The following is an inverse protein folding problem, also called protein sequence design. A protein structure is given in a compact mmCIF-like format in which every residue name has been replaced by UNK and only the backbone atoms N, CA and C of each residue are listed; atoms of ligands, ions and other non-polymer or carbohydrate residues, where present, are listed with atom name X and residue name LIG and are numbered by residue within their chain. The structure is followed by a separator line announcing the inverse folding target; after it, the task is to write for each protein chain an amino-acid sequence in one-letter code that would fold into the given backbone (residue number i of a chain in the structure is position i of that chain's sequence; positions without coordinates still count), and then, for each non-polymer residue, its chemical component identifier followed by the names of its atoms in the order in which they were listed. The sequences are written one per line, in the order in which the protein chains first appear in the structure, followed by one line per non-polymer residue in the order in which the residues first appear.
data_IF_015096961344
#
_entry.id   IF_015096961344
#
_cell.length_a   1.000
_cell.length_b   1.000
_cell.length_c   1.000
_cell.angle_alpha   90.00
_cell.angle_beta   90.00
_cell.angle_gamma   90.00
#
_symmetry.space_group_name_H-M   'P 1'
#
loop_
_entity.id
_entity.type
_entity.pdbx_description
1 polymer ?
#
# COMPACT_ATOMS: atom_id res chain seq x y z
N UNK A 1 -27.29 -2.42 19.23
CA UNK A 1 -27.17 -3.68 19.73
C UNK A 1 -25.04 -3.27 19.46
N UNK A 2 -24.41 -3.07 20.67
CA UNK A 2 -23.09 -3.23 20.64
C UNK A 2 -22.42 -4.56 20.65
N UNK A 3 -21.48 -4.37 19.67
CA UNK A 3 -20.49 -5.66 19.36
C UNK A 3 -19.55 -5.41 21.35
N UNK A 4 -19.59 -7.12 21.59
CA UNK A 4 -19.09 -6.99 22.86
C UNK A 4 -17.58 -6.74 22.35
N UNK A 5 -16.67 -6.27 23.48
CA UNK A 5 -15.01 -5.49 22.79
C UNK A 5 -14.65 -7.28 23.07
N UNK A 6 -13.65 -7.20 21.87
CA UNK A 6 -13.20 -8.45 22.08
C UNK A 6 -11.51 -7.63 22.03
N UNK A 7 -11.17 -8.94 22.50
CA UNK A 7 -9.00 -8.32 22.79
C UNK A 7 -8.62 -10.13 22.71
N UNK A 8 -7.44 -10.22 21.47
CA UNK A 8 -7.19 -11.42 21.18
C UNK A 8 -5.63 -11.03 20.58
N UNK A 9 -5.17 -11.87 21.65
CA UNK A 9 -3.39 -12.11 21.38
C UNK A 9 -2.48 -13.29 21.00
N UNK A 10 -2.51 -13.97 19.92
CA UNK A 10 -2.22 -15.18 19.56
C UNK A 10 -0.83 -15.04 19.16
N UNK A 11 0.41 -15.94 19.69
CA UNK A 11 1.80 -16.30 19.31
C UNK A 11 1.14 -17.38 18.62
N UNK A 12 2.60 -17.81 17.48
CA UNK A 12 2.59 -18.90 17.01
C UNK A 12 4.34 -18.78 16.32
N UNK A 13 4.82 -19.94 16.54
CA UNK A 13 5.82 -20.36 15.85
C UNK A 13 5.91 -21.58 14.78
N UNK A 14 6.37 -21.27 13.68
CA UNK A 14 6.47 -22.69 12.87
C UNK A 14 8.32 -22.71 12.31
N UNK A 15 8.44 -23.86 13.03
CA UNK A 15 9.72 -24.06 12.74
C UNK A 15 10.22 -25.05 11.58
N UNK A 16 11.34 -25.02 10.97
CA UNK A 16 11.66 -25.84 9.56
C UNK A 16 12.86 -25.78 10.00
N UNK A 17 13.54 -27.42 8.91
CA UNK A 17 15.39 -26.81 9.61
C UNK A 17 16.01 -25.94 9.09
N UNK A 18 15.68 -25.22 8.42
CA UNK A 18 16.42 -23.93 7.75
C UNK A 18 15.72 -22.56 7.77
N UNK A 19 14.45 -22.81 8.74
CA UNK A 19 13.42 -21.65 8.95
C UNK A 19 12.80 -21.24 10.16
N UNK A 20 12.97 -20.08 10.60
CA UNK A 20 12.26 -20.15 12.17
C UNK A 20 11.13 -18.74 11.89
N UNK A 21 10.08 -19.48 11.73
CA UNK A 21 9.12 -17.90 11.78
C UNK A 21 8.29 -17.78 13.38
N UNK A 22 8.55 -16.39 13.63
CA UNK A 22 7.75 -16.31 14.85
C UNK A 22 6.82 -15.18 14.78
N UNK A 23 5.12 -15.44 15.03
CA UNK A 23 4.41 -14.46 14.79
C UNK A 23 3.74 -14.53 15.44
N UNK A 24 3.09 -12.64 15.70
CA UNK A 24 2.42 -12.31 16.87
C UNK A 24 1.04 -11.84 16.30
N UNK A 25 0.33 -11.84 16.66
CA UNK A 25 -1.49 -11.19 15.62
C UNK A 25 -2.04 -10.81 17.19
N UNK A 26 -2.23 -9.50 17.29
CA UNK A 26 -3.20 -8.78 18.30
C UNK A 26 -4.37 -8.47 17.70
N UNK A 27 -5.39 -8.22 18.44
CA UNK A 27 -6.79 -7.61 18.10
C UNK A 27 -7.39 -7.15 19.11
N UNK A 28 -7.35 -5.80 18.79
CA UNK A 28 -8.35 -4.96 20.32
C UNK A 28 -9.59 -4.50 19.69
N UNK A 29 -10.68 -4.31 19.82
CA UNK A 29 -11.88 -3.45 19.62
C UNK A 29 -13.20 -3.74 19.88
N UNK A 30 -13.88 -3.27 19.14
CA UNK A 30 -15.51 -3.46 19.21
C UNK A 30 -15.95 -3.03 17.84
N UNK A 31 -16.85 -3.94 17.40
CA UNK A 31 -17.64 -3.23 16.19
C UNK A 31 -18.13 -1.90 16.16
N UNK A 32 -17.71 -0.53 15.20
CA UNK A 32 -16.56 -0.97 14.09
C UNK A 32 -15.97 -0.41 14.03
N UNK A 33 -14.86 -0.12 15.16
CA UNK A 33 -13.64 0.40 15.87
C UNK A 33 -12.62 -1.12 16.06
N UNK A 34 -11.76 -1.34 15.37
CA UNK A 34 -11.34 -2.38 15.75
C UNK A 34 -9.35 -1.95 15.61
N UNK A 35 -8.29 -2.63 16.15
CA UNK A 35 -7.37 -1.96 15.82
C UNK A 35 -6.21 -3.75 15.72
N UNK A 36 -5.64 -3.64 15.00
CA UNK A 36 -5.16 -5.41 14.67
C UNK A 36 -3.54 -5.40 14.77
N UNK A 37 -2.80 -5.70 14.98
CA UNK A 37 -1.18 -5.25 15.00
C UNK A 37 -0.45 -6.98 14.56
N UNK A 38 0.04 -7.55 13.13
CA UNK A 38 0.92 -8.82 12.85
C UNK A 38 2.13 -8.37 12.43
N UNK A 39 2.87 -8.69 13.73
CA UNK A 39 4.36 -8.97 13.61
C UNK A 39 4.97 -10.28 13.18
N UNK A 40 5.73 -10.03 11.94
CA UNK A 40 6.44 -11.84 12.25
C UNK A 40 7.81 -11.66 11.72
N UNK A 41 8.31 -11.95 12.36
CA UNK A 41 9.89 -12.28 12.41
C UNK A 41 10.45 -13.40 12.01
N UNK A 42 11.76 -13.74 11.12
CA UNK A 42 11.93 -15.08 10.88
C UNK A 42 13.67 -15.01 10.80
N UNK A 43 13.94 -16.20 11.17
CA UNK A 43 15.46 -15.99 11.18
C UNK A 43 15.75 -17.54 10.72
N UNK A 44 17.24 -17.42 10.21
CA UNK A 44 17.64 -18.72 9.34
C UNK A 44 19.17 -18.54 9.20
N UNK A 45 19.66 -19.69 9.22
CA UNK A 45 21.47 -20.56 9.24
C UNK A 45 21.37 -19.38 7.20
N UNK A 46 20.68 -19.60 6.55
CA UNK A 46 20.79 -18.43 5.32
C UNK A 46 20.42 -16.81 5.70
N UNK A 47 21.51 -16.28 6.10
CA UNK A 47 21.25 -15.04 6.40
C UNK A 47 20.03 -14.10 5.58
N UNK A 48 20.48 -14.34 4.32
CA UNK A 48 19.19 -13.59 3.35
C UNK A 48 17.80 -14.16 3.31
N UNK A 49 17.63 -14.74 3.90
CA UNK A 49 16.25 -15.14 4.33
C UNK A 49 15.50 -14.50 5.64
N UNK A 50 16.28 -13.93 6.40
CA UNK A 50 16.02 -13.27 7.64
C UNK A 50 15.07 -12.05 7.20
N UNK A 51 13.67 -11.67 8.04
CA UNK A 51 13.53 -10.57 8.23
C UNK A 51 12.53 -10.28 9.21
N UNK A 52 11.91 -8.68 9.49
CA UNK A 52 11.26 -8.41 10.51
C UNK A 52 10.26 -7.80 9.77
N UNK A 53 8.78 -8.33 10.08
CA UNK A 53 8.22 -7.28 9.63
C UNK A 53 6.64 -6.98 10.84
N UNK A 54 6.63 -5.81 10.91
CA UNK A 54 5.93 -5.15 11.55
C UNK A 54 4.48 -4.22 10.80
N UNK A 55 3.57 -4.95 11.14
CA UNK A 55 2.53 -4.91 10.80
C UNK A 55 1.32 -4.09 11.71
N UNK A 56 0.38 -3.06 10.74
CA UNK A 56 -0.77 -2.95 11.67
C UNK A 56 -2.23 -2.77 10.37
N UNK A 57 -3.41 -2.92 11.21
CA UNK A 57 -4.47 -2.96 10.41
C UNK A 57 -5.44 -1.87 11.58
N UNK A 58 -6.01 -1.35 11.28
CA UNK A 58 -7.47 -0.41 11.82
C UNK A 58 -8.80 -0.34 11.07
N UNK A 59 -9.62 -0.43 11.28
CA UNK A 59 -11.04 -0.12 11.22
C UNK A 59 -11.33 1.08 12.10
N UNK A 60 -12.10 2.18 11.60
CA UNK A 60 -12.95 3.19 12.33
C UNK A 60 -13.72 3.75 11.63
N UNK A 61 -15.18 4.64 12.31
CA UNK A 61 -16.15 4.87 11.69
C UNK A 61 -15.53 6.53 11.56
N UNK A 62 -15.26 7.51 10.52
CA UNK A 62 -15.29 8.73 10.58
C UNK A 62 -16.22 9.62 9.78
N UNK A 63 -17.12 10.24 10.22
CA UNK A 63 -17.69 11.06 9.55
C UNK A 63 -19.29 9.83 9.38
N UNK A 64 -19.71 8.90 10.28
CA UNK A 64 -20.45 8.20 9.48
C UNK A 64 -20.35 7.09 8.50
N UNK A 65 -18.91 6.98 8.05
CA UNK A 65 -18.19 6.33 6.97
C UNK A 65 -17.35 5.64 7.66
N UNK A 66 -17.22 4.11 7.30
CA UNK A 66 -16.14 3.05 7.29
C UNK A 66 -14.79 3.69 6.71
N UNK A 67 -13.50 3.80 7.78
CA UNK A 67 -12.32 3.91 7.21
C UNK A 67 -11.56 2.85 7.90
N UNK A 68 -10.78 1.71 6.77
CA UNK A 68 -9.93 0.96 6.91
C UNK A 68 -8.63 1.66 6.47
N UNK A 69 -7.69 1.21 7.61
CA UNK A 69 -6.09 1.82 7.03
C UNK A 69 -5.55 0.41 8.17
N UNK A 70 -4.19 0.33 7.32
CA UNK A 70 -3.26 -1.15 7.00
C UNK A 70 -1.85 -0.31 6.91
N UNK A 71 -0.95 -0.32 8.28
CA UNK A 71 0.83 0.15 7.61
C UNK A 71 1.41 -1.22 7.83
N UNK A 72 2.21 -0.83 7.14
CA UNK A 72 3.33 -2.13 7.41
C UNK A 72 4.89 -1.76 7.07
N UNK A 73 5.68 -2.03 7.94
CA UNK A 73 7.33 -1.90 7.58
C UNK A 73 7.86 -3.30 7.09
N UNK A 74 8.10 -3.76 6.08
CA UNK A 74 9.35 -4.82 6.46
C UNK A 74 10.78 -4.62 6.44
N UNK A 75 11.03 -5.12 6.68
CA UNK A 75 13.12 -4.96 7.32
C UNK A 75 14.02 -6.14 6.90
N UNK A 76 14.62 -6.00 5.77
CA UNK A 76 14.96 -7.12 5.62
C UNK A 76 16.72 -6.46 5.27
N UNK A 77 17.45 -7.75 5.12
CA UNK A 77 18.64 -7.01 4.99
C UNK A 77 19.09 -6.25 3.81
N UNK A 78 18.79 -6.40 2.55
CA UNK A 78 19.06 -5.99 1.77
C UNK A 78 18.32 -4.73 1.04
N UNK A 79 16.98 -4.24 2.04
CA UNK A 79 15.84 -3.25 1.88
C UNK A 79 14.84 -3.24 3.02
N UNK A 80 14.57 -1.92 3.07
CA UNK A 80 13.28 -1.67 3.98
C UNK A 80 11.81 -1.32 2.87
N UNK A 81 10.85 -2.08 3.53
CA UNK A 81 9.60 -1.52 2.42
C UNK A 81 8.58 -1.29 3.80
N UNK A 82 8.14 0.41 3.35
CA UNK A 82 7.11 0.66 3.89
C UNK A 82 6.05 0.68 3.32
N UNK A 83 4.70 0.27 4.11
CA UNK A 83 4.02 0.35 2.83
C UNK A 83 2.55 1.34 4.00
N UNK A 84 2.12 2.39 3.22
CA UNK A 84 0.56 2.30 3.87
C UNK A 84 -0.47 2.13 3.44
N UNK A 85 -1.69 1.75 3.50
CA UNK A 85 -2.92 1.76 2.83
C UNK A 85 -4.26 2.34 3.39
N UNK A 86 -4.87 3.14 2.75
CA UNK A 86 -6.61 3.46 3.59
C UNK A 86 -7.36 3.59 2.42
N UNK A 87 -8.45 2.75 2.49
CA UNK A 87 -9.73 2.16 2.41
C UNK A 87 -10.63 3.50 2.74
N UNK A 88 -11.46 4.17 2.00
CA UNK A 88 -12.65 5.44 2.53
C UNK A 88 -13.35 4.50 1.83
N UNK A 89 -15.14 4.28 2.71
CA UNK A 89 -15.57 3.82 2.17
C UNK A 89 -17.13 4.90 1.03
N UNK A 90 -16.89 5.94 2.17
CA UNK A 90 -17.84 6.93 1.62
C UNK A 90 -17.63 7.26 0.36
N UNK A 91 -15.96 7.96 0.39
CA UNK A 91 -15.14 9.10 -0.54
C UNK A 91 -15.25 7.54 -1.59
N UNK A 92 -14.95 6.05 -1.81
CA UNK A 92 -15.24 5.53 -2.47
C UNK A 92 -13.48 5.90 -2.86
N UNK A 93 -12.77 5.66 -1.78
CA UNK A 93 -11.65 6.02 -1.97
C UNK A 93 -10.37 4.88 -1.77
N UNK A 94 -9.29 4.05 -2.20
CA UNK A 94 -8.00 4.11 -2.01
C UNK A 94 -7.15 4.70 -2.10
N UNK A 95 -6.09 4.60 -0.93
CA UNK A 95 -4.73 4.76 -1.29
C UNK A 95 -3.78 3.67 -1.10
N UNK A 96 -2.61 3.47 -1.87
CA UNK A 96 -1.31 2.78 -1.37
C UNK A 96 -0.38 3.41 -1.57
N UNK A 97 0.74 3.26 -0.95
CA UNK A 97 1.92 3.99 -0.69
C UNK A 97 2.86 2.24 -0.67
N UNK A 98 3.78 2.32 -1.73
CA UNK A 98 4.93 1.60 -0.92
C UNK A 98 6.67 2.52 -1.15
N UNK A 99 7.12 2.54 -0.24
CA UNK A 99 8.76 3.21 -0.17
C UNK A 99 9.86 1.81 0.44
N UNK A 100 10.66 1.55 -1.25
CA UNK A 100 11.31 0.41 -0.95
C UNK A 100 12.66 1.40 -0.81
N UNK A 101 13.36 1.59 0.06
CA UNK A 101 14.80 1.76 -0.03
C UNK A 101 16.05 0.75 0.50
N UNK A 102 16.76 0.40 -0.58
CA UNK A 102 17.96 -0.24 -0.48
C UNK A 102 18.69 0.12 -0.70
N UNK A 103 19.95 -0.09 0.37
CA UNK A 103 21.60 -0.64 0.10
C UNK A 103 22.31 -0.96 -1.20
N UNK A 104 21.45 -2.08 -1.61
CA UNK A 104 22.18 -2.99 -2.64
C UNK A 104 21.56 -2.65 -4.15
N UNK A 105 20.53 -2.44 -4.18
CA UNK A 105 19.97 -1.66 -5.52
C UNK A 105 19.40 -0.25 -5.78
N UNK A 106 18.24 0.48 -6.23
CA UNK A 106 17.97 1.63 -6.27
C UNK A 106 16.97 1.82 -5.06
N UNK A 107 16.57 3.13 -4.62
CA UNK A 107 15.16 3.21 -4.04
C UNK A 107 14.36 2.87 -5.00
N UNK A 108 12.91 2.60 -4.47
CA UNK A 108 12.10 2.61 -5.33
C UNK A 108 10.34 3.32 -4.39
N UNK A 109 9.84 3.75 -5.07
CA UNK A 109 7.87 4.67 -4.41
C UNK A 109 7.16 4.00 -5.55
N UNK A 110 6.28 3.41 -5.14
CA UNK A 110 4.97 3.08 -5.80
C UNK A 110 4.00 4.22 -4.71
N UNK A 111 3.56 4.53 -6.26
CA UNK A 111 1.68 5.55 -5.73
C UNK A 111 1.01 5.11 -6.08
N UNK A 112 -0.17 4.67 -5.46
CA UNK A 112 -1.47 4.42 -6.12
C UNK A 112 -2.82 5.17 -5.23
N UNK A 113 -3.53 5.54 -6.53
CA UNK A 113 -4.70 6.16 -5.65
C UNK A 113 -6.08 6.26 -6.62
N UNK A 114 -6.57 5.31 -6.31
CA UNK A 114 -8.25 5.22 -6.57
C UNK A 114 -9.42 6.01 -5.91
N UNK A 115 -10.42 6.85 -6.81
CA UNK A 115 -11.64 7.75 -6.59
C UNK A 115 -12.60 7.30 -6.89
N UNK A 116 -13.78 8.29 -6.93
CA UNK A 116 -14.77 7.78 -7.32
C UNK A 116 -14.75 9.09 -9.18
N UNK A 117 -13.83 9.55 -9.18
CA UNK A 117 -13.53 10.41 -9.92
C UNK A 117 -12.44 9.96 -11.16
N UNK A 118 -11.80 8.76 -10.90
CA UNK A 118 -10.39 8.16 -11.30
C UNK A 118 -9.71 7.32 -10.80
N UNK A 119 -8.36 6.54 -11.36
CA UNK A 119 -7.39 5.96 -10.94
C UNK A 119 -6.11 6.30 -11.10
N UNK A 120 -5.25 6.53 -10.07
CA UNK A 120 -4.05 7.01 -10.50
C UNK A 120 -2.77 5.52 -9.74
N UNK A 121 -1.68 5.81 -10.79
CA UNK A 121 -0.50 4.94 -10.11
C UNK A 121 1.10 5.18 -10.77
N UNK A 122 1.69 5.36 -9.98
CA UNK A 122 2.91 5.28 -10.19
C UNK A 122 4.29 4.65 -9.97
N UNK A 123 5.29 4.25 -10.16
CA UNK A 123 6.30 4.14 -9.98
C UNK A 123 7.61 5.14 -10.12
N UNK A 124 8.64 5.51 -9.50
CA UNK A 124 9.74 6.18 -9.34
C UNK A 124 10.82 5.64 -9.16
N UNK A 125 11.95 5.94 -9.47
CA UNK A 125 13.10 5.67 -8.80
C UNK A 125 13.75 7.05 -8.63
N UNK A 126 14.82 7.41 -7.69
CA UNK A 126 15.94 8.78 -7.62
C UNK A 126 16.31 8.90 -9.05
N UNK A 127 17.22 7.63 -9.69
CA UNK A 127 17.55 7.64 -10.76
C UNK A 127 17.39 7.47 -11.97
N UNK A 128 15.94 7.25 -12.22
CA UNK A 128 15.38 6.86 -13.39
C UNK A 128 14.21 8.04 -13.80
N UNK A 129 13.53 8.71 -12.85
CA UNK A 129 12.76 8.83 -12.82
C UNK A 129 11.60 8.93 -12.43
N UNK A 130 10.31 8.69 -13.34
CA UNK A 130 8.67 8.61 -12.98
C UNK A 130 7.95 7.78 -14.03
N UNK A 131 7.22 6.75 -13.79
CA UNK A 131 6.30 6.22 -15.16
C UNK A 131 4.92 6.17 -14.23
N UNK A 132 3.94 6.81 -14.63
CA UNK A 132 3.08 7.27 -14.33
C UNK A 132 1.72 6.98 -15.24
N UNK A 133 0.50 6.13 -14.76
CA UNK A 133 -0.68 6.31 -14.80
C UNK A 133 -1.71 7.14 -14.33
N UNK A 134 -2.54 7.15 -15.50
CA UNK A 134 -3.91 8.20 -14.91
C UNK A 134 -5.16 7.71 -15.41
N UNK A 135 -6.17 7.34 -15.07
CA UNK A 135 -7.45 7.65 -15.93
C UNK A 135 -8.69 7.97 -14.99
N UNK A 136 -8.98 8.86 -15.75
CA UNK A 136 -9.99 9.86 -15.14
C UNK A 136 -11.51 9.90 -16.15
N UNK A 137 -12.54 10.00 -15.24
CA UNK A 137 -13.70 9.98 -15.22
C UNK A 137 -14.58 11.16 -15.07
N UNK A 138 -13.90 12.19 -14.75
CA UNK A 138 -14.21 13.18 -13.96
C UNK A 138 -15.04 14.43 -14.88
N UNK A 139 -15.25 13.91 -16.11
CA UNK A 139 -16.54 14.28 -17.37
C UNK A 139 -17.29 13.04 -17.43
N UNK A 140 -18.84 13.41 -17.53
CA UNK A 140 -19.84 12.85 -17.42
C UNK A 140 -19.89 11.73 -18.94
N UNK A 141 -19.46 10.58 -19.18
CA UNK A 141 -19.75 9.81 -20.01
C UNK A 141 -18.38 9.80 -20.73
N UNK A 142 -17.47 10.51 -20.34
CA UNK A 142 -16.18 10.81 -21.32
C UNK A 142 -14.73 10.28 -20.19
N UNK A 143 -14.02 9.26 -20.76
CA UNK A 143 -13.08 8.90 -20.04
C UNK A 143 -11.86 9.08 -20.98
N UNK A 144 -11.01 9.82 -19.93
CA UNK A 144 -9.35 10.00 -20.26
C UNK A 144 -8.63 8.78 -19.76
N UNK A 145 -7.23 8.41 -20.49
CA UNK A 145 -6.74 7.58 -19.91
C UNK A 145 -5.27 8.46 -20.36
N UNK A 146 -4.53 8.34 -19.47
CA UNK A 146 -2.79 8.63 -19.71
C UNK A 146 -1.59 7.92 -19.25
N UNK A 147 -0.38 7.81 -20.27
CA UNK A 147 0.25 7.19 -19.73
C UNK A 147 1.47 7.60 -20.39
N UNK A 148 2.40 8.45 -18.89
CA UNK A 148 3.35 9.39 -18.93
C UNK A 148 5.02 8.85 -18.37
N UNK A 149 5.48 9.42 -18.71
CA UNK A 149 7.10 9.45 -18.01
C UNK A 149 7.38 10.70 -17.20
N UNK A 150 8.26 11.28 -16.34
CA UNK A 150 9.14 12.02 -15.83
C UNK A 150 10.28 12.21 -15.55
N UNK A 151 11.42 12.72 -16.28
CA UNK A 151 12.65 12.34 -16.07
C UNK A 151 13.25 12.99 -14.88
N UNK A 152 14.28 12.12 -14.44
CA UNK A 152 14.66 12.76 -13.21
C UNK A 152 15.72 14.09 -13.11
N UNK A 153 16.13 14.09 -14.58
CA UNK A 153 16.63 15.82 -14.59
C UNK A 153 15.89 16.92 -14.81
N UNK A 154 14.46 16.85 -15.52
CA UNK A 154 13.45 17.49 -15.48
C UNK A 154 12.14 17.28 -14.74
N UNK A 155 12.21 17.46 -13.55
CA UNK A 155 10.89 17.24 -12.57
C UNK A 155 9.75 18.05 -12.57
N UNK A 156 9.89 18.79 -13.89
CA UNK A 156 8.77 19.61 -13.82
C UNK A 156 8.12 19.28 -14.97
N UNK A 157 8.52 18.29 -15.88
CA UNK A 157 8.37 18.31 -17.40
C UNK A 157 7.30 17.11 -17.63
N UNK A 158 6.43 16.51 -17.83
CA UNK A 158 5.98 15.34 -18.19
C UNK A 158 5.97 14.97 -19.63
N UNK A 159 6.22 13.97 -19.85
CA UNK A 159 6.57 13.31 -21.44
C UNK A 159 5.04 12.31 -21.34
N UNK A 160 4.35 12.46 -22.01
CA UNK A 160 2.80 12.11 -22.93
C UNK A 160 3.76 10.53 -23.48
N UNK A 161 2.81 9.19 -22.94
CA UNK A 161 3.62 8.60 -23.47
C UNK A 161 2.53 8.03 -24.40
N UNK A 162 1.48 7.81 -24.20
CA UNK A 162 0.20 7.57 -24.73
C UNK A 162 -1.27 8.80 -24.12
N UNK A 163 -1.80 8.99 -24.73
CA UNK A 163 -3.00 9.65 -24.46
C UNK A 163 -4.46 9.06 -25.11
N UNK A 164 -5.21 8.51 -24.14
CA UNK A 164 -6.72 8.41 -25.10
C UNK A 164 -7.24 9.12 -24.28
N UNK A 165 -8.80 9.29 -25.43
CA UNK A 165 -10.24 9.74 -25.24
C UNK A 165 -10.92 8.90 -25.81
N UNK A 166 -11.99 7.96 -24.66
CA UNK A 166 -13.17 7.65 -24.93
C UNK A 166 -14.81 8.83 -24.95
N UNK A 167 -15.23 8.20 -25.77
CA UNK A 167 -16.70 8.93 -25.98
C UNK A 167 -17.64 8.41 -26.01
N UNK A 168 -18.88 8.24 -25.64
CA UNK A 168 -20.45 7.99 -26.02
C UNK A 168 -20.46 7.67 -28.07
N UNK A 169 -20.72 6.62 -28.36
CA UNK A 169 -21.66 7.06 -29.81
C UNK A 169 -23.13 7.39 -29.19
N UNK A 170 -23.06 8.94 -29.80
CA UNK A 170 -24.51 8.66 -29.53
C UNK A 170 -25.52 7.73 -30.25
#
# INVERSE_FOLDING_TARGET
LSAPKQKIDILSTIKSPVYTTDVRAKLDGNAPDYKTVLKASATSPVVRLQYDLDSSMSSTMENGALVVGANAVLTHQDFTMDISNAIRMSERSHILNVDITSQTFTDVNLRYAARSDGISGSVSTPGSGLLGFQLQGNIPSQMNARLYCRYAFAPDDDVDILSVRAVPKG
#
